data_IF_380941034607
#
_entry.id   IF_380941034607
#
_cell.length_a   1.000
_cell.length_b   1.000
_cell.length_c   1.000
_cell.angle_alpha   90.00
_cell.angle_beta   90.00
_cell.angle_gamma   90.00
#
_symmetry.space_group_name_H-M   'P 1'
#
loop_
_entity.id
_entity.type
_entity.pdbx_description
1 polymer ?
#
# COMPACT_ATOMS: atom_id res chain seq x y z
N UNK A 1 -65.57 33.96 -29.19
CA UNK A 1 -65.27 33.00 -27.83
C UNK A 1 -64.40 32.13 -28.15
N UNK A 2 -63.63 32.92 -27.75
CA UNK A 2 -61.67 32.13 -27.95
C UNK A 2 -61.51 31.03 -26.96
N UNK A 3 -61.23 29.78 -26.98
CA UNK A 3 -61.32 28.65 -26.07
C UNK A 3 -59.65 28.28 -26.37
N UNK A 4 -58.78 29.38 -24.62
CA UNK A 4 -57.63 28.88 -24.91
C UNK A 4 -57.31 27.27 -24.22
N UNK A 5 -57.19 26.15 -24.80
CA UNK A 5 -56.40 24.82 -24.58
C UNK A 5 -55.03 25.49 -23.52
N UNK A 6 -55.11 25.11 -22.73
CA UNK A 6 -53.81 25.05 -21.92
C UNK A 6 -53.53 24.01 -21.99
N UNK A 7 -52.41 22.89 -22.26
CA UNK A 7 -51.50 22.08 -22.33
C UNK A 7 -51.04 21.92 -21.11
N UNK A 8 -51.08 21.45 -20.35
CA UNK A 8 -50.37 21.10 -18.86
C UNK A 8 -48.75 20.49 -19.24
N UNK A 9 -48.26 20.36 -19.31
CA UNK A 9 -46.91 19.60 -20.02
C UNK A 9 -46.35 19.52 -18.19
N UNK A 10 -46.99 18.51 -17.63
CA UNK A 10 -46.01 17.86 -16.32
C UNK A 10 -44.59 16.77 -16.90
N UNK A 11 -43.68 17.61 -16.33
CA UNK A 11 -42.20 17.39 -16.35
C UNK A 11 -42.40 16.47 -15.02
N UNK A 12 -42.41 14.97 -15.52
CA UNK A 12 -41.89 13.71 -14.57
C UNK A 12 -40.33 14.24 -14.37
N UNK A 13 -39.65 14.59 -13.59
CA UNK A 13 -38.43 14.48 -12.39
C UNK A 13 -38.18 12.91 -12.20
N UNK A 14 -37.69 12.40 -13.32
CA UNK A 14 -37.02 10.86 -12.79
C UNK A 14 -35.92 11.25 -11.74
N UNK A 15 -36.04 11.31 -10.33
CA UNK A 15 -34.66 11.00 -9.53
C UNK A 15 -34.23 10.05 -9.86
N UNK A 16 -32.93 10.13 -10.84
CA UNK A 16 -32.26 8.62 -10.18
C UNK A 16 -31.81 8.70 -9.01
N UNK A 17 -32.22 8.30 -8.27
CA UNK A 17 -31.33 7.58 -6.91
C UNK A 17 -30.32 6.49 -7.38
N UNK A 18 -29.07 6.99 -7.61
CA UNK A 18 -27.81 6.73 -7.36
C UNK A 18 -27.56 5.82 -6.81
N UNK A 19 -27.87 4.40 -6.29
CA UNK A 19 -27.52 3.58 -5.17
C UNK A 19 -25.97 3.62 -5.30
N UNK A 20 -25.59 4.63 -5.06
CA UNK A 20 -23.76 4.78 -4.72
C UNK A 20 -23.34 3.44 -3.24
N UNK A 21 -22.66 2.43 -3.81
CA UNK A 21 -22.55 1.25 -3.14
C UNK A 21 -21.39 1.61 -2.18
N UNK A 22 -21.91 2.23 -0.60
CA UNK A 22 -20.59 2.66 0.05
C UNK A 22 -19.53 1.89 0.73
N UNK A 23 -19.35 0.70 -0.25
CA UNK A 23 -18.09 -0.47 -0.14
C UNK A 23 -17.54 -0.02 -0.72
N UNK A 24 -17.69 0.62 -2.07
CA UNK A 24 -16.67 0.53 -3.40
C UNK A 24 -15.52 1.83 -2.91
N UNK A 25 -14.31 0.97 -3.30
CA UNK A 25 -12.80 1.48 -3.39
C UNK A 25 -12.12 1.54 -4.70
N UNK A 26 -11.95 2.63 -5.02
CA UNK A 26 -11.27 3.00 -6.48
C UNK A 26 -9.56 2.99 -6.03
N UNK A 27 -8.85 2.35 -7.06
CA UNK A 27 -7.44 2.35 -6.79
C UNK A 27 -7.05 2.70 -7.96
N UNK A 28 -6.36 3.97 -8.02
CA UNK A 28 -5.66 4.24 -9.40
C UNK A 28 -4.22 4.53 -9.19
N UNK A 29 -3.13 4.13 -10.45
CA UNK A 29 -1.87 4.28 -10.29
C UNK A 29 -0.91 4.65 -11.70
N UNK A 30 0.33 5.21 -10.93
CA UNK A 30 1.46 5.70 -11.88
C UNK A 30 2.88 5.05 -11.58
N UNK A 31 3.21 3.93 -12.06
CA UNK A 31 4.25 3.66 -12.08
C UNK A 31 5.12 3.64 -13.18
N UNK A 32 6.25 4.78 -13.12
CA UNK A 32 6.95 5.00 -13.77
C UNK A 32 7.81 3.40 -14.45
N UNK A 33 8.58 3.58 -15.50
CA UNK A 33 9.29 2.71 -15.93
C UNK A 33 8.24 1.03 -15.73
N UNK A 34 7.13 1.08 -15.98
CA UNK A 34 6.11 0.00 -15.95
C UNK A 34 4.83 -0.20 -16.97
N UNK A 35 5.99 -0.16 -18.52
CA UNK A 35 4.91 0.08 -19.67
C UNK A 35 3.90 -1.30 -19.98
N UNK A 36 3.14 -1.41 -20.20
CA UNK A 36 2.55 -2.89 -20.38
C UNK A 36 2.71 -4.07 -19.69
N UNK A 37 3.31 -3.43 -18.43
CA UNK A 37 3.27 -4.58 -17.05
C UNK A 37 1.99 -5.24 -16.47
N UNK A 38 1.90 -6.19 -15.81
CA UNK A 38 0.68 -7.10 -15.50
C UNK A 38 0.76 -6.74 -14.32
N UNK A 39 -0.52 -5.95 -13.96
CA UNK A 39 -0.37 -5.50 -12.41
C UNK A 39 -1.21 -6.35 -11.80
N UNK A 40 -1.44 -6.99 -10.25
CA UNK A 40 -2.26 -7.43 -9.58
C UNK A 40 -2.80 -6.99 -8.57
N UNK A 41 -3.86 -7.23 -7.50
CA UNK A 41 -4.60 -7.01 -6.50
C UNK A 41 -4.37 -7.60 -6.04
N UNK A 42 -3.46 -7.52 -4.74
CA UNK A 42 -3.84 -8.82 -3.41
C UNK A 42 -4.59 -8.33 -2.29
N UNK A 43 -5.43 -9.05 -1.89
CA UNK A 43 -5.96 -8.65 -0.23
C UNK A 43 -5.17 -9.79 0.47
N UNK A 44 -4.73 -8.98 1.79
CA UNK A 44 -3.62 -9.74 2.44
C UNK A 44 -4.31 -10.37 3.97
N UNK A 45 -4.41 -11.31 3.77
CA UNK A 45 -5.10 -11.95 5.13
C UNK A 45 -4.03 -12.26 5.72
N UNK A 46 -4.46 -13.04 7.41
CA UNK A 46 -3.53 -12.73 8.55
C UNK A 46 -2.61 -14.03 7.95
N UNK A 47 -3.12 -15.17 7.10
CA UNK A 47 -2.22 -16.29 6.50
C UNK A 47 -1.47 -16.09 5.33
N UNK A 48 -2.36 -15.43 4.39
CA UNK A 48 -1.92 -15.81 3.04
C UNK A 48 -2.39 -14.12 2.17
N UNK A 49 -2.13 -13.95 1.55
CA UNK A 49 -2.28 -13.13 -0.05
C UNK A 49 -2.86 -13.55 -0.91
N UNK A 50 -3.94 -12.93 -1.21
CA UNK A 50 -4.64 -13.80 -1.88
C UNK A 50 -5.01 -12.40 -3.55
N UNK A 51 -4.95 -12.90 -4.45
CA UNK A 51 -5.23 -12.20 -5.78
C UNK A 51 -6.96 -11.97 -6.31
N UNK A 52 -7.05 -10.59 -5.99
CA UNK A 52 -8.21 -10.51 -5.82
C UNK A 52 -8.76 -9.76 -7.47
N UNK A 53 -7.77 -9.29 -8.04
CA UNK A 53 -7.90 -8.73 -8.96
C UNK A 53 -6.51 -8.26 -9.77
N UNK A 54 -6.70 -8.52 -11.83
CA UNK A 54 -5.51 -7.61 -12.50
C UNK A 54 -5.60 -7.00 -13.34
N UNK A 55 -4.65 -6.32 -13.74
CA UNK A 55 -4.95 -5.48 -15.06
C UNK A 55 -3.47 -5.44 -15.60
N UNK A 56 -3.18 -4.30 -16.83
CA UNK A 56 -2.21 -4.41 -17.33
C UNK A 56 -1.71 -2.36 -17.52
N UNK A 57 -0.98 -2.22 -16.79
CA UNK A 57 -0.66 -0.64 -17.02
C UNK A 57 -0.22 -0.27 -18.82
N UNK A 58 -0.91 0.92 -19.25
CA UNK A 58 -0.82 1.50 -19.90
C UNK A 58 0.57 2.17 -20.59
N UNK A 59 0.95 3.05 -22.00
CA UNK A 59 1.92 3.36 -22.15
C UNK A 59 2.98 4.29 -20.98
N UNK A 60 2.02 4.64 -20.42
CA UNK A 60 2.32 5.76 -19.72
C UNK A 60 2.64 5.16 -18.01
N UNK A 61 2.63 3.77 -17.56
CA UNK A 61 2.43 3.21 -16.43
C UNK A 61 1.34 2.74 -15.39
N UNK A 62 -0.03 3.60 -15.97
CA UNK A 62 -1.46 3.73 -15.32
C UNK A 62 -2.08 2.68 -15.20
N UNK A 63 -2.87 3.11 -14.41
CA UNK A 63 -3.73 1.58 -14.13
C UNK A 63 -4.92 1.99 -12.86
N UNK A 64 -5.71 1.05 -13.36
CA UNK A 64 -7.03 1.44 -12.17
C UNK A 64 -7.74 0.00 -11.53
N UNK A 65 -8.06 -0.35 -10.54
CA UNK A 65 -9.03 -1.38 -9.95
C UNK A 65 -10.09 -0.28 -9.55
N UNK A 66 -10.69 -1.52 -8.96
CA UNK A 66 -12.30 -0.94 -8.45
C UNK A 66 -12.26 -2.89 -7.85
N UNK A 67 -12.65 -2.41 -6.47
CA UNK A 67 -12.62 -3.40 -5.20
C UNK A 67 -13.85 -3.09 -4.23
N UNK A 68 -14.10 -3.49 -3.30
CA UNK A 68 -15.37 -3.11 -2.18
C UNK A 68 -14.49 -3.38 -1.09
N UNK A 69 -14.69 -3.09 0.38
CA UNK A 69 -14.33 -3.55 1.58
C UNK A 69 -15.49 -2.96 2.46
N UNK A 70 -16.01 -3.56 3.61
CA UNK A 70 -16.35 -3.35 4.42
C UNK A 70 -15.79 -2.70 5.95
N UNK A 71 -14.41 -2.49 5.59
CA UNK A 71 -13.48 -2.65 7.08
C UNK A 71 -12.58 -2.52 6.18
N UNK A 72 -12.03 -1.00 6.83
CA UNK A 72 -10.15 -1.24 6.69
C UNK A 72 -9.47 -2.36 6.50
N UNK A 73 -9.16 -2.48 5.39
CA UNK A 73 -8.12 -3.99 4.85
C UNK A 73 -7.17 -3.69 4.14
N UNK A 74 -5.97 -4.88 3.97
CA UNK A 74 -4.64 -3.96 3.86
C UNK A 74 -4.87 -5.04 2.33
N UNK A 75 -3.79 -4.05 1.45
CA UNK A 75 -3.83 -4.48 -0.11
C UNK A 75 -2.30 -4.99 -0.44
N UNK A 76 -1.89 -5.02 -1.05
CA UNK A 76 -0.78 -5.10 -2.16
C UNK A 76 -1.49 -5.01 -3.74
N UNK A 77 -0.62 -3.82 -4.40
CA UNK A 77 -0.84 -3.48 -5.89
C UNK A 77 1.04 -4.31 -6.15
N UNK A 78 0.97 -5.51 -6.86
CA UNK A 78 2.22 -6.01 -7.02
C UNK A 78 2.50 -6.01 -8.40
N UNK A 79 3.67 -6.05 -8.67
CA UNK A 79 4.30 -5.78 -10.46
C UNK A 79 5.64 -6.70 -10.21
N UNK A 80 5.17 -8.36 -10.91
CA UNK A 80 6.22 -8.93 -11.03
C UNK A 80 6.80 -9.94 -9.15
N UNK A 81 7.62 -10.44 -9.11
CA UNK A 81 7.60 -10.69 -8.19
C UNK A 81 8.29 -10.02 -7.10
N UNK A 82 8.63 -9.35 -7.13
CA UNK A 82 9.58 -8.34 -5.75
C UNK A 82 9.36 -7.15 -5.76
N UNK A 83 8.42 -6.78 -6.59
CA UNK A 83 7.83 -4.89 -6.45
C UNK A 83 6.26 -4.73 -6.10
N UNK A 84 6.05 -4.07 -5.25
CA UNK A 84 4.68 -3.86 -4.71
C UNK A 84 4.92 -3.26 -3.57
N UNK A 85 3.48 -2.22 -3.39
CA UNK A 85 2.83 -1.35 -2.57
C UNK A 85 1.52 -1.99 -1.84
N UNK A 86 2.19 -1.53 -0.45
CA UNK A 86 1.29 -2.01 0.44
C UNK A 86 0.72 -0.60 1.01
N UNK A 87 -0.81 -0.61 0.80
CA UNK A 87 -1.59 0.81 1.52
C UNK A 87 -2.89 -0.41 2.27
N UNK A 88 -3.34 0.25 3.07
CA UNK A 88 -4.50 0.08 3.70
C UNK A 88 -5.70 1.17 2.23
N UNK A 89 -7.11 0.07 2.34
CA UNK A 89 -8.62 0.76 1.94
C UNK A 89 -9.51 0.92 3.00
N UNK A 90 -10.09 1.56 3.32
CA UNK A 90 -11.57 1.79 3.70
C UNK A 90 -12.56 2.15 2.49
N UNK A 91 -13.79 1.91 2.98
CA UNK A 91 -15.05 2.11 2.52
C UNK A 91 -14.70 3.63 1.89
N UNK A 92 -15.54 3.59 0.72
CA UNK A 92 -15.55 4.91 0.00
C UNK A 92 -14.04 5.79 -0.12
N UNK A 93 -13.08 4.97 -0.51
CA UNK A 93 -11.74 5.07 -0.54
C UNK A 93 -11.06 5.33 -2.36
N UNK A 94 -10.88 6.26 -2.61
CA UNK A 94 -10.09 6.88 -3.24
C UNK A 94 -8.28 6.95 -3.57
N UNK A 95 -8.14 5.74 -3.52
CA UNK A 95 -6.64 5.85 -3.36
C UNK A 95 -5.44 5.90 -4.48
N UNK A 96 -4.43 6.58 -4.56
CA UNK A 96 -3.89 7.24 -5.26
C UNK A 96 -2.36 6.46 -5.44
N UNK A 97 -1.59 5.91 -6.22
CA UNK A 97 -0.36 5.15 -6.05
C UNK A 97 0.49 5.83 -7.22
N UNK A 98 1.74 6.25 -6.70
CA UNK A 98 2.92 6.42 -7.66
C UNK A 98 4.29 5.99 -7.20
N UNK A 99 5.13 5.42 -8.26
CA UNK A 99 6.48 5.04 -8.14
C UNK A 99 6.75 5.15 -9.38
N UNK A 100 8.57 4.40 -9.13
CA UNK A 100 9.15 4.23 -10.10
C UNK A 100 9.51 2.36 -10.36
N UNK A 101 9.40 1.48 -10.70
CA UNK A 101 9.38 0.12 -11.04
C UNK A 101 10.58 -0.53 -10.24
N UNK A 102 11.57 0.29 -10.83
CA UNK A 102 12.88 -0.55 -9.65
C UNK A 102 12.61 0.31 -8.49
N UNK A 103 12.70 -0.92 -7.37
CA UNK A 103 12.86 -0.11 -6.04
C UNK A 103 11.69 0.52 -5.86
N UNK A 104 9.90 0.24 -6.25
CA UNK A 104 8.82 0.32 -6.06
C UNK A 104 8.40 0.07 -4.47
N UNK A 105 9.02 -1.00 -4.26
CA UNK A 105 8.68 -1.33 -2.16
C UNK A 105 9.00 -0.59 -1.37
N UNK A 106 10.17 0.02 -1.64
CA UNK A 106 10.80 0.84 -1.03
C UNK A 106 10.32 3.00 -0.99
N UNK A 107 10.60 3.17 -2.23
CA UNK A 107 9.62 4.50 -2.58
C UNK A 107 9.03 4.72 -3.56
N UNK A 108 8.10 4.72 -2.75
CA UNK A 108 6.29 4.99 -3.46
C UNK A 108 5.82 5.68 -2.90
N UNK A 109 4.74 6.46 -3.13
CA UNK A 109 3.90 7.63 -2.56
C UNK A 109 1.90 6.47 -3.00
N UNK A 110 1.59 6.83 -1.67
CA UNK A 110 -0.45 6.31 -1.46
C UNK A 110 -0.79 7.92 -0.78
N UNK A 111 -1.60 8.16 -2.09
CA UNK A 111 -2.40 9.79 -1.05
C UNK A 111 -4.30 9.15 -1.33
N UNK A 112 -4.65 9.53 -0.83
CA UNK A 112 -6.68 9.18 -0.06
C UNK A 112 -6.47 8.22 0.89
N UNK A 113 -4.97 7.71 2.00
CA UNK A 113 -5.14 7.02 3.04
C UNK A 113 -4.28 7.29 3.95
N UNK A 114 -4.99 7.76 5.11
CA UNK A 114 -4.28 8.36 6.03
C UNK A 114 -3.19 7.12 7.13
N UNK A 115 -4.18 6.17 6.67
CA UNK A 115 -3.66 4.88 7.13
C UNK A 115 -2.82 3.92 6.18
N UNK A 116 -2.06 4.34 5.28
CA UNK A 116 -1.73 3.71 4.64
C UNK A 116 0.05 4.41 4.75
N UNK A 117 0.00 5.93 4.89
CA UNK A 117 0.92 6.76 5.29
C UNK A 117 1.52 6.03 7.14
N UNK A 118 1.04 5.44 7.67
CA UNK A 118 1.74 4.76 9.28
C UNK A 118 2.29 3.31 8.44
N UNK A 119 1.08 2.65 7.45
CA UNK A 119 1.90 1.36 6.75
C UNK A 119 3.40 1.68 6.19
N UNK A 120 3.41 2.36 5.66
CA UNK A 120 4.34 2.95 4.80
C UNK A 120 5.62 3.35 5.89
N UNK A 121 5.32 3.90 6.52
CA UNK A 121 6.54 4.53 7.67
C UNK A 121 6.87 3.45 8.57
N UNK A 122 6.14 2.44 8.74
CA UNK A 122 6.32 1.24 9.62
C UNK A 122 7.37 -0.14 8.51
N UNK A 123 6.95 0.00 7.53
CA UNK A 123 7.55 -1.12 6.51
C UNK A 123 8.92 -0.44 6.18
N UNK A 124 9.01 1.55 5.93
CA UNK A 124 10.41 1.87 6.01
C UNK A 124 11.47 1.61 7.01
N UNK A 125 10.50 1.41 8.31
CA UNK A 125 11.67 1.27 9.28
C UNK A 125 11.86 -0.07 9.71
N UNK A 126 10.84 -1.06 9.58
CA UNK A 126 11.27 -2.39 9.44
C UNK A 126 12.23 -2.88 8.52
N UNK A 127 12.17 -2.49 7.15
CA UNK A 127 13.63 -2.88 6.03
C UNK A 127 14.69 -2.36 6.86
N UNK A 128 14.55 -0.81 6.91
CA UNK A 128 16.14 -0.10 7.48
C UNK A 128 16.41 -0.75 8.87
N UNK A 129 15.59 -1.32 9.80
CA UNK A 129 16.40 -2.73 10.59
C UNK A 129 16.78 -3.87 10.18
N UNK A 130 16.46 -4.24 9.15
CA UNK A 130 16.35 -5.47 8.26
C UNK A 130 17.73 -5.57 7.73
N UNK A 131 18.57 -4.02 7.06
CA UNK A 131 19.61 -3.86 6.66
C UNK A 131 20.66 -3.91 7.21
N UNK A 132 20.22 -3.28 8.68
CA UNK A 132 21.25 -3.28 9.48
C UNK A 132 21.42 -4.44 9.74
N UNK A 133 20.96 -5.27 10.38
CA UNK A 133 20.92 -6.70 10.74
C UNK A 133 21.76 -7.51 9.59
N UNK A 134 21.38 -7.47 8.66
CA UNK A 134 22.08 -7.93 7.55
C UNK A 134 23.13 -7.52 7.23
N UNK A 135 23.98 -6.48 7.56
CA UNK A 135 24.84 -5.74 7.46
C UNK A 135 26.11 -6.49 8.92
N UNK A 136 25.26 -6.06 9.98
CA UNK A 136 26.01 -6.71 11.00
C UNK A 136 26.59 -8.59 11.35
N UNK A 137 25.51 -9.34 10.37
CA UNK A 137 25.29 -10.20 10.37
C UNK A 137 26.67 -11.11 9.09
N UNK A 138 26.64 -10.17 7.79
CA UNK A 138 27.72 -10.34 7.16
C UNK A 138 29.12 -10.10 8.16
N UNK A 139 28.82 -8.89 8.31
CA UNK A 139 30.47 -8.71 9.31
C UNK A 139 30.50 -9.38 10.19
N UNK A 140 29.73 -9.89 11.11
CA UNK A 140 30.37 -11.38 12.24
C UNK A 140 31.00 -12.65 11.52
N UNK A 141 30.11 -12.78 10.27
CA UNK A 141 30.73 -13.95 9.60
C UNK A 141 32.07 -14.20 9.22
N UNK A 142 32.30 -12.74 8.61
CA UNK A 142 34.04 -12.16 8.06
C UNK A 142 34.62 -12.14 9.52
N UNK A 143 34.96 -12.21 10.66
CA UNK A 143 35.29 -12.15 11.28
C UNK A 143 36.05 -13.33 12.35
N UNK A 144 37.35 -13.64 12.33
CA UNK A 144 37.75 -14.79 12.70
C UNK A 144 37.43 -15.13 14.39
N UNK A 145 37.55 -16.37 14.78
CA UNK A 145 37.15 -17.31 16.12
C UNK A 145 37.55 -16.37 17.16
N UNK A 146 39.19 -15.84 17.14
CA UNK A 146 39.84 -15.22 18.27
C UNK A 146 39.45 -13.73 18.09
N UNK A 147 39.07 -13.03 17.02
CA UNK A 147 38.29 -11.79 17.56
C UNK A 147 37.18 -11.74 18.38
N UNK A 148 37.32 -11.88 19.70
CA UNK A 148 36.78 -11.88 20.74
C UNK A 148 35.80 -10.65 20.85
N UNK A 149 36.59 -9.82 21.10
CA UNK A 149 36.61 -8.23 21.03
C UNK A 149 35.31 -7.40 19.88
N UNK A 150 36.18 -7.85 19.03
CA UNK A 150 34.92 -7.24 17.89
C UNK A 150 33.61 -7.97 17.62
N UNK A 151 33.48 -9.03 17.73
CA UNK A 151 32.53 -10.16 18.17
C UNK A 151 31.39 -9.37 19.26
N UNK A 152 31.97 -9.40 20.23
CA UNK A 152 31.14 -8.49 21.32
C UNK A 152 30.59 -7.59 21.23
N UNK A 153 31.40 -6.42 20.70
CA UNK A 153 30.63 -4.92 19.60
C UNK A 153 29.75 -5.14 19.00
N UNK A 154 29.66 -5.80 17.94
CA UNK A 154 28.99 -6.38 16.84
C UNK A 154 27.65 -7.54 17.74
N UNK A 155 27.64 -7.96 18.44
CA UNK A 155 26.76 -8.59 19.62
C UNK A 155 25.74 -7.61 19.95
N UNK A 156 26.63 -6.51 20.88
CA UNK A 156 25.87 -5.12 21.36
C UNK A 156 25.33 -4.41 20.43
N UNK A 157 26.13 -4.10 19.51
CA UNK A 157 25.29 -3.62 18.50
C UNK A 157 23.97 -3.78 17.76
N UNK A 158 23.60 -5.28 17.29
CA UNK A 158 22.22 -5.91 17.26
C UNK A 158 21.91 -5.90 18.25
N UNK A 159 21.79 -5.93 19.49
CA UNK A 159 20.78 -5.89 20.59
C UNK A 159 20.21 -4.26 20.49
N UNK A 160 21.30 -3.19 20.47
CA UNK A 160 20.74 -2.17 20.62
C UNK A 160 19.86 -1.71 19.20
N UNK A 161 20.07 -2.37 17.81
CA UNK A 161 19.31 -1.85 16.90
C UNK A 161 18.11 -2.74 17.08
N UNK A 162 17.51 -3.89 17.94
CA UNK A 162 16.46 -5.01 18.24
C UNK A 162 15.69 -4.26 19.16
N UNK A 163 16.21 -3.65 20.20
CA UNK A 163 15.73 -2.56 21.52
C UNK A 163 15.23 -1.61 20.45
N UNK A 164 15.69 -0.95 19.92
CA UNK A 164 15.42 0.37 18.61
C UNK A 164 13.74 0.13 18.24
N UNK A 165 14.01 -1.28 17.67
CA UNK A 165 13.04 -1.40 16.38
C UNK A 165 12.19 -1.85 17.62
N UNK A 166 11.79 -2.89 18.91
CA UNK A 166 11.08 -2.68 19.64
C UNK A 166 10.37 -1.93 20.41
N UNK A 167 10.93 -0.52 20.49
CA UNK A 167 10.79 0.47 21.03
C UNK A 167 9.78 1.55 20.30
N UNK A 168 10.10 1.35 19.47
CA UNK A 168 9.46 2.31 18.22
C UNK A 168 8.09 0.92 17.43
N UNK A 169 8.18 -0.29 17.79
CA UNK A 169 7.07 -0.72 17.19
C UNK A 169 6.19 -0.55 18.43
N UNK A 170 6.59 -0.37 19.80
CA UNK A 170 5.04 -0.31 20.73
C UNK A 170 5.36 1.46 20.63
N UNK A 171 6.04 2.62 20.66
CA UNK A 171 5.05 3.83 20.78
C UNK A 171 4.55 3.99 19.20
N UNK A 172 4.42 3.33 18.36
CA UNK A 172 3.81 3.38 17.06
C UNK A 172 2.52 2.78 17.27
N UNK A 173 2.34 1.56 17.76
CA UNK A 173 1.00 0.95 17.68
C UNK A 173 -0.36 1.61 19.18
N UNK A 174 1.00 2.25 20.09
CA UNK A 174 0.02 2.97 21.01
C UNK A 174 -0.50 4.53 20.73
N UNK A 175 0.48 5.36 19.68
CA UNK A 175 -0.41 6.07 18.75
C UNK A 175 -1.42 6.36 17.75
N UNK A 176 -1.23 5.10 17.00
CA UNK A 176 -2.02 5.10 15.84
C UNK A 176 -3.34 3.63 15.76
#
# INVERSE_FOLDING_TARGET
MLRRNIRSSVFVLLALAACTNKNNVKITGEIKEAENQKVYLEQLNVDQAVIIDSTKTDRNGHFTFKTTTSLPTFYNVKIGPKEFITFIAEPEDHIELSGTLNGLSQNYWVDGSENSLWVKLLNFQLNNTHVMMDSLKKSFAALPAEATSERQKIAAAWDSIVNKQINFSKDFILKH
#
